data_IF_373430681139
#
_entry.id   IF_373430681139
#
_cell.length_a   1.000
_cell.length_b   1.000
_cell.length_c   1.000
_cell.angle_alpha   90.00
_cell.angle_beta   90.00
_cell.angle_gamma   90.00
#
_symmetry.space_group_name_H-M   'P 1'
#
loop_
_entity.id
_entity.type
_entity.pdbx_description
1 polymer ?
#
# COMPACT_ATOMS: atom_id res chain seq x y z
N UNK A 1 19.05 45.61 0.22
CA UNK A 1 18.11 46.45 -0.20
C UNK A 1 17.04 45.51 0.04
N UNK A 2 16.36 45.41 1.10
CA UNK A 2 15.09 44.57 1.14
C UNK A 2 13.46 45.38 1.15
N UNK A 3 12.50 45.00 0.12
CA UNK A 3 11.52 45.45 -0.26
C UNK A 3 10.49 45.83 1.04
N UNK A 4 9.87 46.88 1.11
CA UNK A 4 8.65 47.44 2.61
C UNK A 4 7.66 46.26 2.10
N UNK A 5 7.32 45.69 1.24
CA UNK A 5 6.13 44.83 1.89
C UNK A 5 6.65 43.33 2.38
N UNK A 6 7.45 43.43 2.79
CA UNK A 6 7.77 42.00 3.51
C UNK A 6 7.78 42.78 5.11
N UNK A 7 8.23 43.60 5.09
CA UNK A 7 7.52 43.76 6.40
C UNK A 7 6.51 43.88 7.32
N UNK A 8 5.78 44.50 6.14
CA UNK A 8 4.31 44.28 6.66
C UNK A 8 3.65 43.23 6.80
N UNK A 9 3.90 42.42 6.27
CA UNK A 9 3.59 41.07 6.27
C UNK A 9 3.91 39.92 7.35
N UNK A 10 5.08 39.87 7.64
CA UNK A 10 5.14 39.69 9.22
C UNK A 10 4.65 40.08 10.30
N UNK A 11 4.85 41.45 10.64
CA UNK A 11 4.00 41.86 11.50
C UNK A 11 2.35 41.35 11.26
N UNK A 12 1.60 41.28 10.91
CA UNK A 12 -0.07 41.14 10.27
C UNK A 12 0.32 39.46 11.18
N UNK A 13 1.02 38.56 11.08
CA UNK A 13 1.76 37.48 11.38
C UNK A 13 1.34 37.22 12.79
N UNK A 14 2.32 38.33 13.15
CA UNK A 14 2.46 38.50 14.19
C UNK A 14 1.68 38.36 15.52
N UNK A 15 1.04 39.24 15.29
CA UNK A 15 -0.60 39.49 16.09
C UNK A 15 -1.73 38.73 15.91
N UNK A 16 -1.87 37.64 15.02
CA UNK A 16 -2.94 36.60 14.98
C UNK A 16 -2.00 35.48 16.04
N UNK A 17 -0.99 35.44 16.41
CA UNK A 17 -0.70 34.60 17.37
C UNK A 17 -0.73 34.95 18.89
N UNK A 18 -1.13 36.51 18.99
CA UNK A 18 -1.45 36.94 20.39
C UNK A 18 -3.07 37.03 20.74
N UNK A 19 -3.79 36.32 20.26
CA UNK A 19 -5.09 36.28 21.14
C UNK A 19 -5.57 34.69 20.90
N UNK A 20 -5.34 34.10 21.54
CA UNK A 20 -5.85 32.84 21.78
C UNK A 20 -6.33 32.70 23.26
N UNK A 21 -7.21 32.15 23.62
CA UNK A 21 -7.90 31.50 24.91
C UNK A 21 -8.46 30.37 24.67
N UNK A 22 -7.68 29.21 25.04
CA UNK A 22 -7.51 28.20 25.26
C UNK A 22 -9.28 27.84 25.98
N UNK A 23 -9.95 27.25 25.84
CA UNK A 23 -11.03 26.16 25.96
C UNK A 23 -11.33 25.38 25.39
N UNK A 24 -11.66 23.78 25.24
CA UNK A 24 -11.49 22.74 26.71
C UNK A 24 -13.00 21.77 26.49
N UNK A 25 -12.47 20.56 26.05
CA UNK A 25 -13.43 20.17 25.41
C UNK A 25 -13.59 18.51 26.31
N UNK A 26 -13.92 18.71 27.12
CA UNK A 26 -14.81 17.63 28.03
C UNK A 26 -15.23 16.77 27.34
N UNK A 27 -15.75 15.26 27.74
CA UNK A 27 -16.12 13.99 26.74
C UNK A 27 -16.73 13.14 28.11
N UNK A 28 -17.42 13.11 28.34
CA UNK A 28 -18.14 12.15 29.77
C UNK A 28 -18.03 10.66 29.20
N UNK A 29 -17.88 9.81 29.71
CA UNK A 29 -17.81 8.48 29.15
C UNK A 29 -19.17 7.63 29.83
N UNK A 30 -19.92 6.94 29.33
CA UNK A 30 -20.21 5.29 29.55
C UNK A 30 -21.23 5.27 30.97
N UNK A 31 -22.37 5.33 30.09
CA UNK A 31 -23.07 4.45 31.58
C UNK A 31 -24.14 5.31 32.16
N UNK A 32 -25.52 5.79 32.74
CA UNK A 32 -26.82 4.78 32.14
C UNK A 32 -27.81 5.92 32.22
N UNK A 33 -28.70 5.50 31.68
CA UNK A 33 -30.22 6.34 31.16
C UNK A 33 -30.60 7.14 31.81
N UNK A 34 -31.09 8.37 31.48
CA UNK A 34 -32.13 8.89 31.71
C UNK A 34 -32.87 10.05 32.82
N UNK A 35 -32.41 11.20 32.84
CA UNK A 35 -33.09 12.31 33.61
C UNK A 35 -32.63 12.72 34.77
N UNK A 36 -33.47 13.78 35.53
CA UNK A 36 -32.56 15.26 34.93
C UNK A 36 -32.05 14.98 36.73
N UNK A 37 -30.78 14.89 36.21
CA UNK A 37 -29.75 15.18 37.32
C UNK A 37 -29.97 15.19 39.01
N UNK A 38 -29.88 13.99 39.42
CA UNK A 38 -29.84 13.72 40.90
C UNK A 38 -29.13 14.43 41.85
N UNK A 39 -29.12 14.24 43.02
CA UNK A 39 -28.33 14.42 44.11
C UNK A 39 -29.59 14.12 45.23
N UNK A 40 -29.30 13.27 46.45
CA UNK A 40 -29.52 13.58 47.50
C UNK A 40 -29.19 12.11 48.33
N UNK A 41 -28.06 12.45 49.70
CA UNK A 41 -27.80 11.85 50.57
C UNK A 41 -28.62 11.70 51.97
N UNK A 42 -28.55 10.72 52.77
CA UNK A 42 -29.24 11.08 54.17
C UNK A 42 -31.04 11.20 54.42
N UNK A 43 -31.18 10.90 54.91
CA UNK A 43 -31.34 9.98 56.09
C UNK A 43 -33.36 9.75 57.34
N UNK A 44 -32.67 8.88 58.02
CA UNK A 44 -33.50 8.75 59.32
C UNK A 44 -34.83 9.60 59.62
N UNK A 45 -36.03 9.00 59.83
CA UNK A 45 -36.01 8.62 61.08
C UNK A 45 -37.47 10.08 61.69
N UNK A 46 -38.91 9.64 62.22
CA UNK A 46 -39.67 9.81 62.94
C UNK A 46 -40.02 10.83 63.32
N UNK A 47 -41.53 10.33 63.40
CA UNK A 47 -42.94 10.86 64.59
C UNK A 47 -43.09 12.18 64.15
N UNK A 48 -43.69 13.06 64.28
CA UNK A 48 -44.71 14.35 65.21
C UNK A 48 -45.50 13.14 66.09
N UNK A 49 -45.60 13.45 67.52
CA UNK A 49 -46.51 13.67 67.72
C UNK A 49 -46.09 14.68 69.39
N UNK A 50 -46.77 15.64 69.52
CA UNK A 50 -47.13 15.91 70.96
C UNK A 50 -46.44 16.42 71.95
N UNK A 51 -46.51 18.06 72.24
CA UNK A 51 -46.43 18.92 73.82
C UNK A 51 -46.92 18.24 75.32
N UNK A 52 -46.73 19.12 76.15
CA UNK A 52 -46.76 18.98 77.62
C UNK A 52 -46.54 18.02 78.60
N UNK A 53 -45.47 18.46 78.89
CA UNK A 53 -44.60 18.91 80.84
C UNK A 53 -45.52 18.99 81.54
N UNK A 54 -45.28 18.18 82.65
CA UNK A 54 -45.50 18.19 84.29
C UNK A 54 -46.41 17.36 84.83
N UNK A 55 -46.68 16.82 85.61
CA UNK A 55 -47.49 16.22 87.04
C UNK A 55 -46.60 15.06 88.14
N UNK A 56 -47.01 15.41 89.07
CA UNK A 56 -46.47 14.27 90.12
C UNK A 56 -47.39 13.68 90.02
N UNK A 57 -47.45 12.00 90.75
CA UNK A 57 -47.65 11.90 92.23
C UNK A 57 -47.85 10.11 92.66
N UNK A 58 -48.00 9.61 93.78
CA UNK A 58 -47.91 7.95 94.27
C UNK A 58 -48.75 7.76 94.50
N UNK A 59 -49.20 6.13 94.25
CA UNK A 59 -50.26 5.11 94.72
C UNK A 59 -50.43 4.51 93.57
N UNK A 60 -51.06 2.97 93.70
CA UNK A 60 -51.22 2.06 95.21
C UNK A 60 -51.71 0.99 94.39
N UNK A 61 -51.33 -0.35 95.03
CA UNK A 61 -51.31 -1.77 94.13
C UNK A 61 -52.37 -2.43 94.82
N UNK A 62 -52.98 -3.36 93.66
CA UNK A 62 -53.90 -4.74 93.74
C UNK A 62 -54.16 -4.69 92.21
N UNK A 63 -54.03 -5.96 91.41
CA UNK A 63 -53.81 -7.20 91.75
C UNK A 63 -54.13 -7.93 90.27
N UNK A 64 -53.04 -9.14 89.65
CA UNK A 64 -53.17 -9.67 88.86
C UNK A 64 -54.54 -10.73 88.36
N UNK A 65 -54.81 -10.15 87.33
CA UNK A 65 -55.77 -11.27 86.33
C UNK A 65 -54.92 -12.37 85.81
N UNK A 66 -55.28 -13.79 85.59
CA UNK A 66 -54.57 -14.87 84.83
C UNK A 66 -54.42 -14.31 83.81
N UNK A 67 -53.88 -15.11 83.00
CA UNK A 67 -53.36 -14.89 81.47
C UNK A 67 -53.85 -16.23 80.72
N UNK A 68 -54.83 -15.11 79.52
CA UNK A 68 -55.20 -16.17 78.63
C UNK A 68 -54.81 -16.94 77.62
N UNK A 69 -54.79 -18.16 77.67
CA UNK A 69 -53.53 -18.53 76.37
C UNK A 69 -54.06 -18.15 75.15
N UNK A 70 -51.98 -18.61 74.52
CA UNK A 70 -51.81 -17.60 73.28
C UNK A 70 -52.62 -18.86 72.18
N UNK A 71 -53.31 -18.23 70.99
CA UNK A 71 -53.59 -18.96 70.18
C UNK A 71 -52.21 -19.76 69.78
N UNK A 72 -52.33 -20.43 68.90
CA UNK A 72 -51.28 -21.82 67.90
C UNK A 72 -50.73 -20.88 66.80
N UNK A 73 -49.65 -21.30 66.80
CA UNK A 73 -48.75 -20.64 65.56
C UNK A 73 -49.19 -20.80 63.96
N UNK A 74 -49.08 -19.97 63.36
CA UNK A 74 -49.37 -19.86 61.84
C UNK A 74 -48.02 -21.34 61.55
N UNK A 75 -48.59 -21.86 60.26
CA UNK A 75 -47.78 -22.69 59.66
C UNK A 75 -46.53 -21.60 59.34
N UNK A 76 -45.15 -22.44 58.85
CA UNK A 76 -44.10 -21.77 58.28
C UNK A 76 -44.15 -21.76 56.45
N UNK A 77 -44.20 -20.76 55.86
CA UNK A 77 -44.63 -20.23 54.52
C UNK A 77 -43.22 -21.46 53.78
N UNK A 78 -43.57 -21.96 52.60
CA UNK A 78 -42.43 -22.66 52.36
C UNK A 78 -41.67 -21.46 51.33
N UNK A 79 -40.16 -22.57 51.01
CA UNK A 79 -39.42 -21.23 50.67
C UNK A 79 -39.13 -21.12 49.51
N UNK A 80 -39.02 -20.16 49.09
CA UNK A 80 -38.97 -20.14 47.24
C UNK A 80 -38.32 -21.01 46.08
N UNK A 81 -38.53 -20.61 45.54
CA UNK A 81 -37.58 -22.34 44.72
C UNK A 81 -36.29 -21.29 44.15
N UNK A 82 -35.25 -21.95 43.87
CA UNK A 82 -33.37 -21.50 43.34
C UNK A 82 -33.86 -21.17 41.86
N UNK A 83 -33.73 -19.97 41.69
CA UNK A 83 -33.52 -19.63 40.21
C UNK A 83 -32.58 -20.37 39.54
N UNK A 84 -33.19 -20.33 38.30
CA UNK A 84 -31.85 -21.18 37.20
C UNK A 84 -30.93 -20.44 36.95
N UNK A 85 -29.76 -21.79 36.85
CA UNK A 85 -28.75 -21.51 36.16
C UNK A 85 -27.96 -20.81 34.80
N UNK A 86 -27.50 -19.58 34.70
CA UNK A 86 -26.72 -18.94 33.71
C UNK A 86 -26.22 -19.72 32.69
N UNK A 87 -26.70 -19.90 30.79
CA UNK A 87 -26.46 -20.40 30.18
C UNK A 87 -24.60 -20.24 29.89
N UNK A 88 -24.14 -21.03 29.18
CA UNK A 88 -22.96 -21.24 28.90
C UNK A 88 -22.41 -20.21 27.97
N UNK A 89 -21.72 -19.17 28.28
CA UNK A 89 -21.13 -18.00 27.24
C UNK A 89 -20.47 -18.65 25.96
N UNK A 90 -21.20 -18.03 24.51
CA UNK A 90 -20.58 -18.65 23.57
C UNK A 90 -19.15 -18.21 23.25
N UNK A 91 -18.47 -18.96 22.50
CA UNK A 91 -17.03 -19.15 22.36
C UNK A 91 -16.79 -17.96 21.40
N UNK A 92 -15.36 -17.03 21.73
CA UNK A 92 -15.23 -15.62 20.91
C UNK A 92 -14.43 -16.31 19.23
N UNK A 93 -15.16 -15.39 18.36
CA UNK A 93 -14.96 -15.34 17.01
C UNK A 93 -13.72 -15.11 16.80
N UNK A 94 -12.88 -16.39 15.78
CA UNK A 94 -11.73 -16.12 15.71
C UNK A 94 -11.16 -14.97 14.79
N UNK A 95 -10.02 -14.11 14.75
CA UNK A 95 -9.85 -12.76 13.72
C UNK A 95 -9.46 -13.75 12.80
N UNK A 96 -9.75 -13.69 11.41
CA UNK A 96 -9.56 -13.54 10.32
C UNK A 96 -8.60 -13.03 10.04
N UNK A 97 -6.95 -12.90 10.39
CA UNK A 97 -6.00 -11.69 9.58
C UNK A 97 -6.01 -12.06 7.85
N UNK A 98 -6.47 -11.39 7.42
CA UNK A 98 -6.66 -11.34 5.65
C UNK A 98 -4.93 -11.11 5.60
N UNK A 99 -3.86 -11.90 5.01
CA UNK A 99 -2.34 -12.16 5.06
C UNK A 99 -2.80 -10.82 3.21
N UNK A 100 -2.96 -9.40 3.41
CA UNK A 100 -2.68 -8.54 2.45
C UNK A 100 -1.08 -8.77 1.79
N UNK A 101 -1.19 -9.74 0.57
CA UNK A 101 -0.11 -9.81 -0.16
C UNK A 101 0.22 -8.35 -0.06
N UNK A 102 1.69 -7.48 -0.15
CA UNK A 102 1.87 -6.40 -0.58
C UNK A 102 1.30 -6.35 -2.17
N UNK A 103 0.17 -5.37 -3.08
CA UNK A 103 0.04 -5.31 -3.94
C UNK A 103 1.14 -5.12 -5.09
N UNK A 104 0.88 -5.76 -6.17
CA UNK A 104 2.48 -5.44 -7.16
C UNK A 104 2.87 -4.07 -7.96
N UNK A 105 3.78 -3.29 -6.99
CA UNK A 105 4.11 -2.09 -7.02
C UNK A 105 4.63 -2.38 -8.43
N UNK A 106 4.74 -1.38 -9.57
CA UNK A 106 5.14 -1.27 -10.43
C UNK A 106 6.50 -0.84 -10.54
N UNK A 107 7.39 -1.44 -10.95
CA UNK A 107 8.99 -1.00 -11.17
C UNK A 107 9.18 -0.94 -12.80
N UNK A 108 9.56 0.21 -13.40
CA UNK A 108 10.10 0.20 -15.14
C UNK A 108 10.74 1.58 -14.73
N UNK A 109 11.67 1.30 -16.21
CA UNK A 109 12.85 2.43 -16.29
C UNK A 109 12.10 2.49 -17.90
N UNK A 110 12.74 3.91 -18.39
CA UNK A 110 12.79 4.26 -19.79
C UNK A 110 14.12 5.05 -19.74
N UNK A 111 14.90 4.19 -20.58
CA UNK A 111 16.49 5.35 -21.30
C UNK A 111 16.28 5.60 -22.59
N UNK A 112 16.06 6.99 -22.86
CA UNK A 112 16.14 7.70 -24.13
C UNK A 112 17.47 8.53 -24.50
N UNK A 113 17.85 8.42 -26.00
CA UNK A 113 18.70 9.26 -26.78
C UNK A 113 18.51 9.71 -27.51
N UNK A 114 18.85 10.93 -27.89
CA UNK A 114 18.21 11.92 -28.90
C UNK A 114 18.54 11.29 -30.75
N UNK A 115 19.86 10.59 -30.66
CA UNK A 115 20.90 9.76 -31.23
C UNK A 115 21.33 9.05 -31.16
N UNK A 116 21.02 7.57 -31.93
CA UNK A 116 22.21 5.88 -31.04
C UNK A 116 23.09 6.25 -32.54
N UNK A 117 22.97 7.28 -33.63
CA UNK A 117 24.10 6.95 -34.65
C UNK A 117 25.17 7.00 -34.73
N UNK A 118 26.05 5.93 -33.74
CA UNK A 118 27.18 5.81 -33.97
C UNK A 118 28.37 5.18 -34.70
N UNK A 119 27.61 4.32 -35.69
CA UNK A 119 28.22 3.53 -37.06
C UNK A 119 28.37 2.43 -36.15
N UNK A 120 27.67 1.71 -35.52
CA UNK A 120 28.22 0.27 -34.72
C UNK A 120 27.53 -0.75 -35.43
N UNK A 121 28.08 -1.20 -36.65
CA UNK A 121 27.94 -2.65 -36.84
C UNK A 121 27.66 -3.86 -36.42
N UNK A 122 28.47 -3.63 -35.38
CA UNK A 122 28.96 -4.80 -34.09
C UNK A 122 29.21 -4.41 -32.86
N UNK A 123 28.65 -4.94 -31.68
CA UNK A 123 29.07 -4.57 -30.43
C UNK A 123 27.95 -3.48 -29.92
N UNK A 124 28.00 -3.65 -28.20
CA UNK A 124 27.14 -3.04 -27.19
C UNK A 124 26.48 -1.38 -28.32
N UNK A 125 25.30 -1.28 -28.63
CA UNK A 125 24.71 0.13 -29.13
C UNK A 125 24.94 1.12 -27.60
N UNK A 126 23.66 0.96 -26.62
CA UNK A 126 23.13 1.17 -25.64
C UNK A 126 23.39 0.62 -24.15
N UNK A 127 22.78 1.15 -23.04
CA UNK A 127 22.83 0.33 -21.71
C UNK A 127 21.85 1.23 -21.05
N UNK A 128 20.88 0.66 -20.58
CA UNK A 128 19.67 1.61 -19.21
C UNK A 128 20.43 0.21 -18.11
N UNK A 129 20.89 0.83 -17.15
CA UNK A 129 21.34 -0.13 -15.72
C UNK A 129 19.96 -0.05 -15.39
N UNK A 130 19.26 -0.92 -14.39
CA UNK A 130 17.80 -1.28 -13.86
C UNK A 130 18.03 -1.89 -12.55
N UNK A 131 17.52 -1.18 -11.52
CA UNK A 131 17.43 -1.83 -10.13
C UNK A 131 15.91 -2.54 -10.29
N UNK A 132 16.26 -4.37 -10.21
CA UNK A 132 15.19 -5.09 -9.93
C UNK A 132 15.13 -5.55 -8.59
N UNK A 133 13.65 -5.43 -8.17
CA UNK A 133 13.19 -5.49 -6.73
C UNK A 133 13.07 -7.04 -6.31
N UNK A 134 12.28 -7.87 -7.37
CA UNK A 134 12.01 -9.02 -6.52
C UNK A 134 13.17 -10.94 -7.75
N UNK A 135 13.47 -11.16 -7.20
CA UNK A 135 14.39 -12.56 -7.89
C UNK A 135 13.07 -13.09 -8.65
N UNK A 136 12.03 -13.76 -7.33
CA UNK A 136 11.05 -14.21 -8.07
C UNK A 136 9.81 -12.91 -9.20
N UNK A 137 10.72 -12.95 -10.47
CA UNK A 137 9.82 -11.86 -11.40
C UNK A 137 10.62 -11.69 -12.88
N UNK A 138 10.23 -11.71 -13.71
CA UNK A 138 10.50 -11.50 -15.14
C UNK A 138 11.61 -9.75 -15.31
N UNK A 139 11.94 -9.82 -16.41
CA UNK A 139 11.91 -8.51 -17.09
C UNK A 139 11.80 -8.10 -18.18
N UNK A 140 10.45 -7.68 -18.40
CA UNK A 140 10.03 -7.08 -20.22
C UNK A 140 11.18 -6.13 -20.55
N UNK A 141 11.72 -6.19 -21.54
CA UNK A 141 12.36 -5.54 -22.18
C UNK A 141 12.06 -5.03 -23.66
N UNK A 142 12.07 -3.77 -23.87
CA UNK A 142 11.98 -3.34 -25.46
C UNK A 142 12.75 -1.99 -25.63
N UNK A 143 13.14 -2.04 -27.31
CA UNK A 143 14.39 -1.13 -27.54
C UNK A 143 13.41 -0.55 -28.53
N UNK A 144 13.39 0.21 -28.67
CA UNK A 144 12.83 1.04 -29.97
C UNK A 144 13.61 2.03 -30.41
N UNK A 145 14.44 1.92 -32.26
CA UNK A 145 14.14 3.26 -32.66
C UNK A 145 14.91 2.65 -34.18
N UNK A 146 15.23 3.56 -35.21
CA UNK A 146 15.91 3.47 -36.26
C UNK A 146 16.53 2.03 -36.47
N UNK A 147 16.49 0.72 -36.83
CA UNK A 147 17.47 0.19 -37.48
C UNK A 147 17.11 0.03 -38.82
N UNK A 148 18.76 0.38 -39.59
CA UNK A 148 18.88 -0.65 -41.26
C UNK A 148 20.25 -1.50 -41.02
N UNK A 149 19.92 -2.45 -42.03
CA UNK A 149 21.22 -3.18 -42.61
C UNK A 149 21.03 -2.66 -44.11
N UNK A 150 21.89 -2.82 -44.20
CA UNK A 150 22.66 -2.57 -45.90
C UNK A 150 23.71 -3.46 -46.22
N UNK A 151 23.41 -3.93 -47.47
CA UNK A 151 24.56 -5.41 -48.49
C UNK A 151 24.01 -5.26 -49.78
N UNK A 152 25.59 -5.69 -50.23
CA UNK A 152 25.24 -5.89 -51.63
C UNK A 152 24.71 -7.00 -52.26
N UNK A 153 25.14 -8.42 -51.65
CA UNK A 153 24.34 -9.19 -51.31
C UNK A 153 23.94 -10.17 -50.00
N UNK A 154 23.73 -10.87 -50.37
CA UNK A 154 21.67 -11.51 -49.53
C UNK A 154 23.39 -11.42 -48.23
N UNK A 155 22.68 -10.88 -46.91
CA UNK A 155 23.38 -10.51 -45.51
C UNK A 155 22.24 -10.34 -44.54
N UNK A 156 22.63 -10.77 -42.99
CA UNK A 156 22.04 -11.09 -41.74
C UNK A 156 22.55 -10.22 -40.89
N UNK A 157 22.09 -9.66 -40.30
CA UNK A 157 22.45 -8.87 -38.47
C UNK A 157 21.51 -8.86 -37.71
N UNK A 158 21.27 -9.07 -36.34
CA UNK A 158 20.51 -9.71 -34.91
C UNK A 158 20.90 -8.54 -34.35
N UNK A 159 19.78 -7.71 -33.56
CA UNK A 159 19.76 -6.79 -32.54
C UNK A 159 19.27 -7.49 -31.45
N UNK A 160 19.62 -7.72 -30.07
CA UNK A 160 19.73 -8.44 -29.22
C UNK A 160 20.34 -8.00 -27.73
N UNK A 161 19.38 -8.41 -26.63
CA UNK A 161 19.68 -7.93 -25.55
C UNK A 161 20.58 -9.02 -24.40
N UNK A 162 21.27 -7.99 -23.81
CA UNK A 162 22.11 -8.88 -22.70
C UNK A 162 21.57 -8.44 -21.22
N UNK A 163 21.62 -8.91 -20.43
CA UNK A 163 21.57 -8.83 -18.84
C UNK A 163 22.39 -8.97 -18.41
N UNK A 164 23.86 -8.10 -17.92
CA UNK A 164 25.05 -8.06 -16.85
C UNK A 164 25.94 -8.58 -18.27
N UNK A 165 26.03 -8.63 -19.10
CA UNK A 165 26.91 -9.15 -20.21
C UNK A 165 26.21 -10.35 -21.21
N UNK A 166 25.53 -11.24 -20.48
CA UNK A 166 25.06 -12.63 -20.80
C UNK A 166 23.16 -12.64 -22.03
N UNK A 167 23.44 -12.78 -22.82
CA UNK A 167 22.04 -13.12 -23.56
C UNK A 167 21.17 -13.92 -22.31
N UNK A 168 19.60 -13.66 -22.53
CA UNK A 168 18.68 -13.80 -22.14
C UNK A 168 18.56 -16.07 -22.07
N UNK A 169 18.54 -16.76 -21.56
CA UNK A 169 18.56 -18.11 -21.34
C UNK A 169 17.10 -18.51 -21.32
N UNK A 170 15.94 -17.70 -20.26
CA UNK A 170 14.77 -18.13 -20.03
C UNK A 170 13.65 -17.49 -20.73
N UNK A 171 12.65 -17.60 -21.56
CA UNK A 171 12.50 -18.82 -21.87
C UNK A 171 13.65 -19.03 -23.40
N UNK A 172 13.84 -17.70 -23.78
CA UNK A 172 14.97 -17.48 -25.65
C UNK A 172 15.99 -16.54 -25.07
N UNK A 173 17.02 -16.24 -25.89
CA UNK A 173 17.63 -15.05 -26.17
C UNK A 173 16.43 -14.11 -27.08
N UNK A 174 16.24 -12.75 -26.52
CA UNK A 174 15.48 -11.93 -27.00
C UNK A 174 16.48 -10.87 -28.06
N UNK A 175 15.72 -11.51 -29.26
CA UNK A 175 16.96 -10.73 -30.60
C UNK A 175 15.58 -10.24 -31.46
N UNK A 176 16.50 -9.59 -32.63
CA UNK A 176 15.37 -9.03 -34.10
C UNK A 176 16.65 -9.40 -34.85
N UNK A 177 16.01 -10.27 -35.72
CA UNK A 177 17.06 -10.44 -36.90
C UNK A 177 16.50 -10.33 -38.35
N UNK A 178 17.47 -9.46 -38.92
CA UNK A 178 17.24 -8.55 -40.32
C UNK A 178 18.05 -9.39 -41.43
N UNK A 179 17.49 -10.35 -42.08
CA UNK A 179 17.57 -10.60 -43.30
C UNK A 179 17.40 -9.36 -44.64
N UNK A 180 18.34 -9.11 -45.43
CA UNK A 180 17.98 -8.59 -46.56
C UNK A 180 19.17 -9.38 -47.66
N UNK A 181 18.11 -9.26 -48.71
CA UNK A 181 18.52 -9.48 -50.28
C UNK A 181 18.93 -8.52 -51.06
N UNK A 182 19.71 -8.80 -51.96
CA UNK A 182 19.80 -7.42 -52.89
C UNK A 182 18.57 -6.56 -53.67
N UNK A 183 18.74 -5.34 -53.42
CA UNK A 183 17.75 -4.68 -54.18
C UNK A 183 18.12 -5.14 -56.03
N UNK A 184 16.91 -4.50 -56.94
CA UNK A 184 17.13 -4.59 -58.33
C UNK A 184 18.70 -5.28 -59.02
N UNK A 185 18.81 -5.96 -59.20
CA UNK A 185 20.19 -6.88 -59.71
C UNK A 185 20.49 -5.47 -60.65
N UNK A 186 19.36 -5.45 -61.71
CA UNK A 186 19.61 -4.43 -62.99
C UNK A 186 19.66 -3.20 -62.60
N UNK A 187 19.80 -2.50 -61.93
CA UNK A 187 20.23 -1.19 -61.40
C UNK A 187 21.82 -1.32 -60.49
N UNK A 188 21.73 -2.40 -59.99
CA UNK A 188 22.98 -2.41 -59.12
C UNK A 188 22.70 -1.87 -57.47
N UNK A 189 21.62 -1.75 -57.25
CA UNK A 189 20.80 -0.88 -56.33
C UNK A 189 20.82 -1.86 -54.14
N UNK A 190 21.19 -1.31 -53.74
CA UNK A 190 20.95 -1.42 -52.55
C UNK A 190 19.79 -1.02 -51.49
N UNK A 191 18.99 -1.82 -50.70
CA UNK A 191 18.06 -1.22 -50.42
C UNK A 191 18.34 -0.26 -48.65
N UNK A 192 18.32 0.75 -48.42
CA UNK A 192 18.92 1.69 -47.61
C UNK A 192 17.96 2.25 -47.00
N UNK A 193 16.61 1.32 -46.43
CA UNK A 193 15.64 1.77 -45.23
C UNK A 193 15.98 1.97 -44.29
N UNK A 194 15.88 3.07 -43.51
CA UNK A 194 15.94 3.30 -42.00
C UNK A 194 14.43 3.47 -41.63
N UNK A 195 14.06 2.53 -40.96
CA UNK A 195 12.75 2.55 -40.03
C UNK A 195 12.94 2.31 -38.57
N UNK A 196 12.40 2.80 -38.11
CA UNK A 196 11.71 2.56 -36.60
C UNK A 196 11.09 0.91 -36.46
N UNK A 197 11.87 0.56 -36.21
CA UNK A 197 11.70 -1.09 -35.50
C UNK A 197 12.26 -1.25 -33.71
N UNK A 198 11.36 -2.60 -33.74
CA UNK A 198 11.49 -3.07 -32.02
C UNK A 198 12.62 -4.11 -31.79
N UNK A 199 13.02 -4.10 -31.10
CA UNK A 199 13.50 -5.65 -29.93
C UNK A 199 12.83 -5.91 -29.04
N UNK A 200 11.97 -6.59 -28.59
CA UNK A 200 11.19 -6.94 -27.76
C UNK A 200 11.31 -8.23 -27.22
N UNK A 201 11.18 -8.75 -25.69
CA UNK A 201 10.39 -10.12 -24.98
C UNK A 201 10.54 -9.64 -23.82
N UNK A 202 10.70 -10.89 -22.71
CA UNK A 202 10.42 -11.57 -21.49
C UNK A 202 11.83 -12.46 -21.10
N UNK A 203 12.40 -11.87 -20.52
CA UNK A 203 13.67 -12.64 -19.50
C UNK A 203 13.09 -13.29 -18.26
N UNK A 204 13.69 -14.07 -17.76
CA UNK A 204 13.37 -15.03 -16.34
C UNK A 204 14.31 -15.27 -15.87
N UNK A 205 15.10 -15.87 -14.74
CA UNK A 205 16.25 -16.20 -14.28
C UNK A 205 17.44 -14.71 -14.37
N UNK A 206 17.05 -13.80 -14.13
CA UNK A 206 17.70 -13.04 -13.96
C UNK A 206 17.66 -12.12 -11.92
N UNK A 207 18.68 -12.37 -11.77
CA UNK A 207 18.38 -11.76 -10.15
C UNK A 207 18.12 -10.45 -9.55
N UNK A 208 17.61 -10.45 -8.49
CA UNK A 208 16.62 -9.18 -8.05
C UNK A 208 18.95 -8.10 -7.90
N UNK A 209 18.28 -7.15 -7.60
CA UNK A 209 19.47 -6.42 -7.71
C UNK A 209 19.88 -5.33 -8.90
N UNK A 210 21.10 -4.46 -9.15
CA UNK A 210 21.51 -3.57 -10.08
C UNK A 210 21.54 -4.70 -11.29
N UNK A 211 20.79 -4.22 -12.47
CA UNK A 211 20.85 -5.21 -14.36
C UNK A 211 21.56 -3.97 -14.83
N UNK A 212 22.79 -4.34 -15.48
CA UNK A 212 22.75 -3.58 -16.96
C UNK A 212 22.35 -4.14 -18.10
N UNK A 213 20.80 -3.88 -18.37
CA UNK A 213 20.69 -4.19 -19.73
C UNK A 213 20.76 -3.72 -20.59
N UNK A 214 21.67 -4.45 -21.33
CA UNK A 214 21.94 -3.78 -22.91
C UNK A 214 21.69 -4.00 -24.15
N UNK A 215 21.66 -3.17 -25.18
CA UNK A 215 21.19 -3.73 -26.71
C UNK A 215 22.40 -3.78 -27.56
N UNK A 216 22.81 -5.16 -27.87
CA UNK A 216 23.44 -5.26 -28.97
C UNK A 216 23.52 -5.46 -30.60
N UNK A 217 24.49 -5.07 -31.16
CA UNK A 217 24.55 -5.79 -32.93
C UNK A 217 25.74 -6.79 -32.61
N UNK A 218 24.77 -7.87 -33.28
CA UNK A 218 25.79 -9.34 -33.83
C UNK A 218 25.24 -9.87 -35.04
N UNK A 219 26.70 -10.54 -35.33
CA UNK A 219 26.29 -11.36 -36.80
C UNK A 219 25.30 -12.70 -36.29
N UNK A 220 24.58 -13.18 -37.35
CA UNK A 220 23.94 -14.36 -37.67
C UNK A 220 24.61 -15.20 -38.00
N UNK A 221 23.69 -16.60 -38.10
CA UNK A 221 25.10 -17.75 -38.47
C UNK A 221 25.18 -18.11 -39.55
N UNK A 222 23.95 -18.20 -40.48
CA UNK A 222 24.47 -18.38 -42.23
C UNK A 222 24.55 -17.85 -42.96
N UNK A 223 24.87 -16.24 -42.65
CA UNK A 223 24.90 -15.57 -43.74
C UNK A 223 25.76 -14.01 -43.09
N UNK A 224 26.43 -13.62 -44.04
CA UNK A 224 27.87 -12.49 -44.22
C UNK A 224 27.28 -11.20 -43.42
N UNK A 225 27.67 -11.07 -42.65
CA UNK A 225 27.42 -9.21 -42.14
C UNK A 225 27.11 -8.66 -43.64
N UNK A 226 25.99 -7.72 -42.74
CA UNK A 226 26.01 -6.21 -43.68
C UNK A 226 26.48 -5.08 -42.78
N UNK A 227 26.71 -3.62 -43.60
CA UNK A 227 26.29 -2.24 -43.05
C UNK A 227 25.43 -2.05 -41.98
N UNK A 228 25.09 -2.00 -40.60
CA UNK A 228 24.23 -2.03 -39.96
C UNK A 228 24.10 -1.01 -39.31
N UNK A 229 23.20 -0.25 -38.75
CA UNK A 229 22.94 0.88 -38.52
C UNK A 229 21.96 1.13 -37.41
N UNK A 230 21.72 1.98 -36.31
CA UNK A 230 21.05 2.25 -35.17
C UNK A 230 20.37 3.20 -34.84
N UNK A 231 19.80 4.22 -34.56
CA UNK A 231 19.08 5.33 -34.47
C UNK A 231 19.24 6.54 -35.38
N UNK A 232 19.09 6.01 -36.43
CA UNK A 232 19.78 7.02 -37.35
C UNK A 232 18.50 8.52 -37.26
N UNK A 233 19.00 10.02 -37.35
CA UNK A 233 17.99 10.62 -37.25
C UNK A 233 16.85 10.58 -36.50
N UNK A 234 16.84 10.14 -35.35
CA UNK A 234 15.79 9.23 -34.92
C UNK A 234 16.35 9.46 -33.19
N UNK A 235 15.10 9.78 -32.64
CA UNK A 235 15.16 9.34 -30.90
C UNK A 235 15.44 7.88 -31.06
N UNK A 236 15.97 6.70 -29.90
CA UNK A 236 16.08 5.81 -29.42
C UNK A 236 15.77 5.52 -27.80
N UNK A 237 15.02 4.40 -27.89
CA UNK A 237 14.40 4.13 -26.39
C UNK A 237 15.30 2.73 -25.75
N UNK A 238 15.55 2.22 -24.51
CA UNK A 238 15.13 1.56 -24.03
C UNK A 238 14.66 1.33 -22.44
N UNK A 239 12.87 0.50 -22.81
CA UNK A 239 12.29 0.30 -21.84
C UNK A 239 12.21 -0.65 -21.29
N UNK A 240 12.19 -0.95 -19.91
CA UNK A 240 12.47 -2.27 -19.18
C UNK A 240 11.07 -1.97 -17.61
N UNK A 241 10.65 -3.21 -17.59
CA UNK A 241 9.87 -3.48 -16.64
C UNK A 241 9.66 -4.69 -16.11
N UNK A 242 9.72 -4.62 -14.53
CA UNK A 242 9.85 -6.06 -14.08
C UNK A 242 8.50 -6.17 -13.96
N UNK A 243 8.08 -7.50 -13.98
CA UNK A 243 6.80 -7.79 -14.42
C UNK A 243 6.58 -9.49 -13.02
N UNK A 244 5.36 -9.57 -13.16
CA UNK A 244 5.28 -10.77 -11.87
C UNK A 244 5.04 -12.50 -12.81
N UNK A 245 5.53 -13.10 -12.23
CA UNK A 245 5.54 -14.28 -13.02
C UNK A 245 3.67 -15.41 -12.78
#
# INVERSE_FOLDING_TARGET
MMSPLVGRLLLLLLLVCLVLPLYGVEKCTGNDAEKPNCTRHSGEGRAAYLNNMYGSCMQGPSGNPGRDGNPGANGIPGTPGIPGRDGLKGEKGECISEIFEEPWKPNYKQCAWNSLNYGIDLGKVADCTFTKLRSDSALRVLFSGSLRLKCKSACCQRWYFTFNGAECTGPLPIESIIYLDQGSPEFNSTINIHRTSSVEGLCEGVKAGLVDVAVWVGTCADYPRGDASTGWNSVSRIIIEELPK
#
